data_IF_436526653307
#
_entry.id   IF_436526653307
#
_cell.length_a   1.000
_cell.length_b   1.000
_cell.length_c   1.000
_cell.angle_alpha   90.00
_cell.angle_beta   90.00
_cell.angle_gamma   90.00
#
_symmetry.space_group_name_H-M   'P 1'
#
loop_
_entity.id
_entity.type
_entity.pdbx_description
1 polymer ?
#
# COMPACT_ATOMS: atom_id res chain seq x y z
N UNK A 1 21.14 -24.46 7.40
CA UNK A 1 19.55 -24.77 7.45
C UNK A 1 18.14 -23.94 6.73
N UNK A 2 18.28 -24.43 5.81
CA UNK A 2 17.78 -23.69 5.24
C UNK A 2 16.23 -24.28 5.27
N UNK A 3 14.93 -23.21 5.26
CA UNK A 3 13.53 -22.56 6.07
C UNK A 3 12.74 -22.27 4.75
N UNK A 4 13.34 -23.11 3.58
CA UNK A 4 11.76 -22.95 2.12
C UNK A 4 10.65 -22.84 2.65
N UNK A 5 9.85 -21.99 2.63
CA UNK A 5 7.95 -22.44 2.70
C UNK A 5 8.25 -23.64 1.92
N UNK A 6 7.37 -24.46 2.90
CA UNK A 6 7.49 -25.66 1.70
C UNK A 6 5.91 -25.65 1.52
N UNK A 7 5.52 -26.47 0.05
CA UNK A 7 4.25 -26.41 -0.49
C UNK A 7 3.22 -27.22 0.40
N UNK A 8 3.18 -27.84 1.36
CA UNK A 8 2.21 -28.01 2.95
C UNK A 8 1.94 -26.82 3.11
N UNK A 9 2.78 -25.60 3.40
CA UNK A 9 1.85 -24.18 3.87
C UNK A 9 1.32 -22.96 3.23
N UNK A 10 1.82 -23.38 1.62
CA UNK A 10 0.49 -23.09 0.39
C UNK A 10 -0.94 -23.50 0.89
N UNK A 11 -1.02 -24.54 1.36
CA UNK A 11 -2.05 -25.21 1.63
C UNK A 11 -3.09 -24.37 3.01
N UNK A 12 -2.29 -23.80 3.77
CA UNK A 12 -2.48 -22.47 4.72
C UNK A 12 -2.84 -21.04 3.97
N UNK A 13 -2.41 -20.91 3.07
CA UNK A 13 -2.53 -19.98 2.02
C UNK A 13 -3.93 -19.80 1.34
N UNK A 14 -4.38 -21.36 0.70
CA UNK A 14 -5.35 -21.71 0.35
C UNK A 14 -6.85 -21.42 1.28
N UNK A 15 -7.36 -20.26 0.67
CA UNK A 15 -8.30 -19.61 0.63
C UNK A 15 -9.78 -20.51 1.86
N UNK A 16 -9.68 -19.85 3.07
CA UNK A 16 -10.38 -19.95 4.30
C UNK A 16 -11.64 -19.02 4.27
N UNK A 17 -12.35 -19.68 3.78
CA UNK A 17 -13.91 -19.19 3.88
C UNK A 17 -14.48 -18.89 5.10
N UNK A 18 -13.99 -19.32 6.03
CA UNK A 18 -14.23 -19.29 7.63
C UNK A 18 -14.25 -17.65 7.92
N UNK A 19 -13.06 -16.82 7.46
CA UNK A 19 -12.74 -15.86 7.74
C UNK A 19 -12.22 -14.50 7.08
N UNK A 20 -13.05 -15.20 5.58
CA UNK A 20 -13.16 -13.58 5.25
C UNK A 20 -14.83 -13.21 5.25
N UNK A 21 -14.33 -12.03 6.06
CA UNK A 21 -15.76 -10.79 6.14
C UNK A 21 -14.82 -9.56 4.91
N UNK A 22 -16.30 -9.24 4.48
CA UNK A 22 -15.92 -7.91 3.73
C UNK A 22 -15.64 -6.96 4.88
N UNK A 23 -14.60 -6.90 5.87
CA UNK A 23 -14.19 -5.35 6.45
C UNK A 23 -12.92 -4.72 5.47
N UNK A 24 -14.28 -3.57 5.02
CA UNK A 24 -13.57 -2.42 4.60
C UNK A 24 -12.30 -1.90 5.70
N UNK A 25 -11.31 -2.30 6.11
CA UNK A 25 -10.76 -2.10 6.98
C UNK A 25 -9.30 -2.99 7.29
N UNK A 26 -9.43 -3.82 6.39
CA UNK A 26 -7.96 -4.67 6.14
C UNK A 26 -7.11 -4.15 5.01
N UNK A 27 -6.31 -3.70 5.30
CA UNK A 27 -5.30 -3.21 4.29
C UNK A 27 -4.77 -4.24 3.18
N UNK A 28 -5.08 -4.46 2.17
CA UNK A 28 -4.33 -5.52 1.17
C UNK A 28 -2.78 -4.83 1.10
N UNK A 29 -1.70 -5.89 1.61
CA UNK A 29 -0.18 -6.19 1.25
C UNK A 29 0.25 -6.52 0.49
N UNK A 30 0.91 -6.03 -1.04
CA UNK A 30 1.19 -6.56 -1.61
C UNK A 30 3.22 -6.58 -1.70
N UNK A 31 3.42 -7.65 -2.01
CA UNK A 31 4.87 -7.89 -1.84
C UNK A 31 5.57 -8.49 -2.98
N UNK A 32 6.22 -8.23 -3.60
CA UNK A 32 6.65 -8.67 -4.65
C UNK A 32 7.97 -9.30 -4.50
N UNK A 33 7.20 -10.90 -5.69
CA UNK A 33 7.89 -12.09 -4.97
C UNK A 33 8.59 -12.57 -6.46
N UNK A 34 8.60 -14.19 -6.33
CA UNK A 34 8.97 -14.91 -6.79
C UNK A 34 7.76 -16.24 -7.00
N UNK A 35 8.34 -17.21 -7.80
CA UNK A 35 7.26 -18.56 -7.54
C UNK A 35 8.47 -19.16 -6.61
N UNK A 36 8.96 -18.69 -5.77
CA UNK A 36 9.64 -19.26 -4.49
C UNK A 36 9.17 -18.78 -3.43
N UNK A 37 8.72 -17.17 -3.28
CA UNK A 37 8.16 -16.57 -2.04
C UNK A 37 8.38 -15.27 -2.42
N UNK A 38 8.14 -14.52 -1.31
CA UNK A 38 8.87 -12.80 -2.04
C UNK A 38 9.94 -12.81 -1.98
N UNK A 39 10.32 -11.76 -2.71
CA UNK A 39 11.57 -11.03 -2.36
C UNK A 39 12.02 -10.74 -1.06
N UNK A 40 13.42 -10.36 -0.35
CA UNK A 40 13.80 -10.36 0.60
C UNK A 40 14.19 -8.79 0.81
N UNK A 41 13.82 -8.61 -0.56
CA UNK A 41 14.77 -6.61 -0.25
C UNK A 41 13.38 -6.11 -0.09
N UNK A 42 12.11 -6.40 -0.86
CA UNK A 42 10.74 -5.81 -0.35
C UNK A 42 9.87 -6.22 0.62
N UNK A 43 10.19 -7.25 1.36
CA UNK A 43 10.09 -8.05 2.68
C UNK A 43 10.62 -7.40 3.46
N UNK A 44 11.83 -6.75 3.24
CA UNK A 44 12.38 -5.56 4.56
C UNK A 44 11.57 -4.31 4.43
N UNK A 45 11.82 -3.73 3.45
CA UNK A 45 11.20 -2.82 3.05
C UNK A 45 9.38 -2.73 3.73
N UNK A 46 8.60 -3.76 3.46
CA UNK A 46 7.39 -3.65 3.70
C UNK A 46 7.23 -3.73 5.15
N UNK A 47 8.06 -4.73 6.33
CA UNK A 47 8.46 -4.70 7.46
C UNK A 47 9.01 -3.06 8.03
N UNK A 48 9.87 -2.25 7.17
CA UNK A 48 10.07 -1.07 7.95
C UNK A 48 8.70 0.06 7.97
N UNK A 49 8.48 0.18 7.03
CA UNK A 49 6.57 0.92 6.15
C UNK A 49 5.42 0.46 7.30
N UNK A 50 5.62 -0.53 7.32
CA UNK A 50 4.37 -1.08 8.27
C UNK A 50 4.57 -0.75 9.43
N UNK A 51 5.46 -0.75 9.83
CA UNK A 51 6.11 -0.58 11.42
C UNK A 51 5.54 0.78 11.42
N UNK A 52 5.92 1.69 10.58
CA UNK A 52 4.93 3.04 10.64
C UNK A 52 4.39 4.10 9.70
N UNK A 53 3.15 2.58 9.63
CA UNK A 53 2.09 3.08 8.68
C UNK A 53 1.50 3.86 8.78
N UNK A 54 0.77 4.01 9.90
CA UNK A 54 0.05 5.47 9.84
C UNK A 54 0.86 6.93 10.12
N UNK A 55 2.06 7.15 10.37
CA UNK A 55 2.89 8.48 9.90
C UNK A 55 3.26 8.22 8.40
N UNK A 56 3.57 7.45 7.59
CA UNK A 56 3.24 6.92 6.15
C UNK A 56 2.34 7.48 5.72
N UNK A 57 0.36 6.94 5.64
CA UNK A 57 -0.52 7.45 5.76
C UNK A 57 -0.96 9.01 5.66
N UNK A 58 -0.53 9.56 6.92
CA UNK A 58 -0.52 10.97 7.49
C UNK A 58 -0.01 11.94 6.46
N UNK A 59 1.25 11.32 5.65
CA UNK A 59 2.02 12.34 5.05
C UNK A 59 1.44 11.64 3.56
N UNK A 60 0.81 10.47 2.85
CA UNK A 60 -0.12 10.34 1.82
C UNK A 60 -1.01 11.57 1.66
N UNK A 61 -2.25 11.28 2.85
CA UNK A 61 -3.34 11.96 2.70
C UNK A 61 -2.89 13.91 2.83
N UNK A 62 -1.86 14.07 3.50
CA UNK A 62 -1.58 15.63 3.47
C UNK A 62 -0.66 15.99 1.81
N UNK A 63 -0.09 15.28 1.37
CA UNK A 63 -0.32 15.18 -0.03
C UNK A 63 -1.29 15.17 -0.88
N UNK A 64 -2.16 14.33 -0.88
CA UNK A 64 -3.43 14.52 -1.69
C UNK A 64 -4.23 15.87 -1.17
N UNK A 65 -4.41 16.12 -0.32
CA UNK A 65 -5.09 17.54 0.20
C UNK A 65 -4.33 18.43 -0.30
N UNK A 66 -3.09 18.80 0.09
CA UNK A 66 -2.09 20.21 -0.70
C UNK A 66 -2.74 20.01 -2.48
N UNK A 67 -3.28 18.89 -2.87
CA UNK A 67 -2.57 18.32 -4.57
C UNK A 67 -4.77 18.70 -5.00
N UNK A 68 -5.61 18.18 -4.12
CA UNK A 68 -6.78 18.01 -4.58
C UNK A 68 -7.75 19.02 -4.16
N UNK A 69 -7.35 19.65 -2.83
CA UNK A 69 -8.37 20.70 -2.27
C UNK A 69 -9.71 20.04 -1.61
N UNK A 70 -9.23 18.95 -1.33
CA UNK A 70 -10.31 17.93 -0.99
C UNK A 70 -10.79 17.42 0.39
N UNK A 71 -11.65 18.08 1.27
CA UNK A 71 -11.74 17.73 2.80
C UNK A 71 -12.76 16.27 3.33
N UNK A 72 -12.94 15.19 3.73
CA UNK A 72 -13.02 14.42 4.08
C UNK A 72 -12.45 12.98 4.55
N UNK A 73 -12.49 11.68 4.79
CA UNK A 73 -12.33 10.90 5.23
C UNK A 73 -11.47 9.75 4.02
N UNK A 74 -10.58 9.66 4.53
CA UNK A 74 -9.03 8.92 3.71
C UNK A 74 -8.78 7.65 4.51
N UNK A 75 -9.21 6.56 3.10
CA UNK A 75 -8.58 5.33 3.68
C UNK A 75 -7.81 4.41 3.47
N UNK A 76 -6.72 3.92 3.69
CA UNK A 76 -5.87 3.10 2.75
C UNK A 76 -6.66 2.15 2.63
N UNK A 77 -6.56 1.51 1.38
CA UNK A 77 -7.05 -0.08 0.68
C UNK A 77 -6.20 -0.62 0.70
N UNK A 78 -4.92 -0.40 -0.01
CA UNK A 78 -3.90 -1.61 -0.65
C UNK A 78 -2.52 -0.45 -0.37
N UNK A 79 -1.27 -1.25 0.02
CA UNK A 79 -0.11 -0.72 0.05
C UNK A 79 0.72 -2.16 -0.76
N UNK A 80 1.44 -1.74 -1.76
CA UNK A 80 2.27 -2.25 -2.61
C UNK A 80 3.85 -1.97 -2.88
N UNK A 81 4.32 -3.08 -2.57
CA UNK A 81 6.09 -3.23 -2.48
C UNK A 81 6.80 -3.97 -3.70
N UNK A 82 6.75 -3.22 -4.66
CA UNK A 82 7.38 -3.66 -5.77
C UNK A 82 7.08 -3.97 -6.67
N UNK A 83 5.43 -4.32 -6.66
CA UNK A 83 4.40 -4.73 -7.96
C UNK A 83 3.73 -3.97 -8.65
N UNK A 84 4.31 -2.56 -8.82
CA UNK A 84 3.97 -1.71 -9.76
C UNK A 84 4.42 -1.66 -10.83
N UNK A 85 3.47 -1.68 -11.54
CA UNK A 85 3.70 -1.57 -13.51
C UNK A 85 4.14 -0.44 -13.90
N UNK A 86 4.48 0.57 -13.28
CA UNK A 86 4.68 1.87 -13.64
C UNK A 86 6.10 1.85 -14.14
N UNK A 87 6.57 2.97 -15.37
CA UNK A 87 7.52 2.64 -16.12
C UNK A 87 9.06 3.68 -15.18
N UNK A 88 8.12 3.98 -13.99
CA UNK A 88 9.09 4.88 -12.87
C UNK A 88 9.42 3.89 -12.24
N UNK A 89 10.77 4.19 -11.25
CA UNK A 89 11.43 3.66 -9.80
C UNK A 89 11.08 3.99 -8.51
N UNK A 90 9.98 3.65 -7.87
CA UNK A 90 9.23 4.60 -6.81
C UNK A 90 9.49 2.81 -5.87
N UNK A 91 9.88 3.01 -4.77
CA UNK A 91 10.12 2.19 -3.31
C UNK A 91 8.60 1.31 -3.03
N UNK A 92 7.70 2.12 -2.88
CA UNK A 92 6.40 1.58 -2.56
C UNK A 92 5.29 2.50 -3.03
N UNK A 93 4.41 2.31 -2.81
CA UNK A 93 2.58 2.62 -3.42
C UNK A 93 1.38 2.74 -2.47
N UNK A 94 0.68 3.63 -2.03
CA UNK A 94 -0.63 3.33 -1.38
C UNK A 94 -1.71 3.86 -2.68
N UNK A 95 -2.86 2.86 -1.82
CA UNK A 95 -4.12 3.27 -3.02
C UNK A 95 -4.91 3.74 -1.72
N UNK A 96 -5.39 4.69 -1.84
CA UNK A 96 -6.20 5.27 -0.67
C UNK A 96 -7.57 5.68 -1.55
N UNK A 97 -8.59 5.41 -1.02
CA UNK A 97 -10.12 5.38 -1.08
C UNK A 97 -10.17 6.93 -0.36
N UNK A 98 -11.36 7.87 -0.98
CA UNK A 98 -12.14 9.19 -0.39
C UNK A 98 -13.22 8.95 -0.42
N UNK A 99 -13.71 9.56 1.04
CA UNK A 99 -14.86 9.62 1.25
C UNK A 99 -15.80 11.41 1.47
N UNK A 100 -16.43 11.98 0.67
CA UNK A 100 -16.95 13.23 0.39
C UNK A 100 -17.82 13.21 1.44
N UNK A 101 -18.00 14.02 2.79
CA UNK A 101 -18.61 14.59 3.72
C UNK A 101 -19.81 14.56 3.03
N UNK A 102 -21.14 13.79 3.59
CA UNK A 102 -22.56 14.42 3.46
C UNK A 102 -22.89 13.49 1.75
N UNK A 103 -21.93 13.15 1.04
CA UNK A 103 -22.07 12.36 -0.13
C UNK A 103 -21.16 11.49 -0.79
N UNK A 104 -20.73 10.58 0.30
CA UNK A 104 -19.89 9.43 0.50
C UNK A 104 -19.95 8.35 -0.89
N UNK A 105 -20.66 8.59 -1.47
CA UNK A 105 -20.97 7.65 -3.01
C UNK A 105 -20.25 8.51 -4.29
N UNK A 106 -19.93 9.54 -3.85
CA UNK A 106 -19.36 11.04 -5.09
C UNK A 106 -18.05 10.54 -5.90
N UNK A 107 -17.49 9.28 -4.53
CA UNK A 107 -15.54 8.84 -5.25
C UNK A 107 -16.17 7.42 -5.25
N UNK A 108 -17.10 6.89 -5.34
CA UNK A 108 -17.10 5.27 -5.00
C UNK A 108 -16.38 4.78 -6.19
N UNK A 109 -16.31 5.10 -7.51
CA UNK A 109 -15.46 4.33 -8.71
C UNK A 109 -14.15 5.29 -8.97
N UNK A 110 -13.67 5.93 -7.76
CA UNK A 110 -12.47 6.74 -7.75
C UNK A 110 -11.87 6.07 -6.53
N UNK A 111 -10.19 6.04 -6.87
CA UNK A 111 -9.04 5.40 -6.50
C UNK A 111 -7.65 6.09 -6.56
N UNK A 112 -6.97 6.91 -5.24
CA UNK A 112 -5.63 7.52 -5.66
C UNK A 112 -4.70 6.82 -5.00
N UNK A 113 -3.89 6.69 -5.65
CA UNK A 113 -2.58 5.77 -6.01
C UNK A 113 -1.65 7.33 -5.20
N UNK A 114 -0.40 7.16 -4.43
CA UNK A 114 0.41 7.76 -3.53
C UNK A 114 1.80 6.95 -3.51
N UNK A 115 2.89 6.75 -4.41
CA UNK A 115 3.86 6.35 -5.03
C UNK A 115 5.19 7.58 -4.07
N UNK A 116 5.79 6.39 -3.30
CA UNK A 116 7.01 6.90 -2.52
C UNK A 116 8.12 6.25 -2.47
N UNK A 117 9.33 7.30 -2.39
CA UNK A 117 10.81 6.93 -2.73
C UNK A 117 11.23 6.85 -1.27
N UNK A 118 12.16 6.21 -1.14
CA UNK A 118 12.77 5.97 0.60
C UNK A 118 14.15 6.97 -0.54
N UNK A 119 14.38 8.18 0.51
CA UNK A 119 15.47 9.14 0.06
C UNK A 119 16.70 8.21 1.71
N UNK A 120 18.17 7.99 1.06
CA UNK A 120 18.76 7.67 2.36
C UNK A 120 19.55 8.79 2.32
N UNK A 121 19.63 10.36 2.82
CA UNK A 121 20.48 11.30 3.23
C UNK A 121 20.49 11.62 4.51
N UNK A 122 21.85 11.06 4.43
CA UNK A 122 22.04 11.00 6.30
C UNK A 122 22.30 10.00 6.73
N UNK A 123 21.37 9.79 8.23
CA UNK A 123 21.75 8.55 9.72
C UNK A 123 20.46 7.72 8.89
N UNK A 124 19.35 8.89 8.95
CA UNK A 124 18.19 8.11 8.80
C UNK A 124 17.12 7.94 7.27
N UNK A 125 16.84 6.87 6.94
CA UNK A 125 16.24 6.98 5.72
C UNK A 125 14.77 8.00 6.28
N UNK A 126 14.22 8.68 5.45
CA UNK A 126 13.17 9.30 4.83
C UNK A 126 12.50 9.05 4.07
N UNK A 127 11.15 8.97 4.01
CA UNK A 127 10.10 8.82 2.80
C UNK A 127 9.34 9.94 2.29
N UNK A 128 9.54 9.99 1.51
CA UNK A 128 8.59 11.42 0.78
C UNK A 128 7.81 10.75 -0.31
N UNK A 129 6.35 11.10 -0.37
CA UNK A 129 5.19 11.10 -1.92
C UNK A 129 6.35 11.74 -2.93
N UNK A 130 5.85 11.22 -3.93
CA UNK A 130 6.59 12.23 -5.42
C UNK A 130 5.65 11.88 -5.53
N UNK A 131 5.07 11.42 -6.42
CA UNK A 131 3.50 10.78 -7.75
C UNK A 131 1.91 11.13 -7.15
N UNK A 132 0.71 11.39 -7.90
CA UNK A 132 -0.33 11.07 -7.25
C UNK A 132 -0.75 10.33 -8.88
N UNK A 133 -1.51 9.08 -8.75
CA UNK A 133 -2.05 9.02 -9.63
C UNK A 133 -4.16 8.71 -9.13
N UNK A 134 -4.37 9.01 -10.45
CA UNK A 134 -5.96 8.78 -9.68
C UNK A 134 -6.42 8.34 -11.03
N UNK A 135 -6.86 6.81 -10.51
CA UNK A 135 -7.80 5.72 -11.12
C UNK A 135 -9.31 5.76 -10.78
N UNK A 136 -9.87 4.55 -11.64
CA UNK A 136 -11.35 4.70 -11.73
C UNK A 136 -11.94 2.89 -12.08
N UNK A 137 -12.71 2.58 -11.46
CA UNK A 137 -13.36 1.43 -11.34
C UNK A 137 -13.96 0.81 -12.13
#
# INVERSE_FOLDING_TARGET
MDRSLQTSDLEKLIFNKKYWQYTGGDVDLFVKGSEKGPDEHYLAMAREIVSNMETHMESAVGFLKHFLKLEGEWSLYTADFGCCCSCVSHDFEFTIEFEEPGDPYKFVYTYFVVSFDIQKFGREPYVKPQRIEIGFR
#
